data_IF_736189121525
#
_entry.id   IF_736189121525
#
_cell.length_a   1.000
_cell.length_b   1.000
_cell.length_c   1.000
_cell.angle_alpha   90.00
_cell.angle_beta   90.00
_cell.angle_gamma   90.00
#
_symmetry.space_group_name_H-M   'P 1'
#
loop_
_entity.id
_entity.type
_entity.pdbx_description
1 polymer ?
#
# COMPACT_ATOMS: atom_id res chain seq x y z
N UNK A 1 -13.03 -10.45 -59.80
CA UNK A 1 -12.66 -9.66 -58.72
C UNK A 1 -10.86 -10.12 -59.33
N UNK A 2 -10.42 -10.73 -59.52
CA UNK A 2 -8.62 -10.87 -60.01
C UNK A 2 -8.30 -9.97 -61.05
N UNK A 3 -8.88 -10.11 -62.28
CA UNK A 3 -8.94 -9.69 -63.54
C UNK A 3 -9.30 -8.26 -63.54
N UNK A 4 -10.08 -7.69 -62.39
CA UNK A 4 -10.12 -6.52 -61.98
C UNK A 4 -8.83 -5.70 -61.12
N UNK A 5 -7.97 -6.97 -60.20
CA UNK A 5 -7.28 -6.48 -59.86
C UNK A 5 -6.14 -5.86 -60.52
N UNK A 6 -5.92 -7.14 -62.05
CA UNK A 6 -5.16 -7.02 -63.01
C UNK A 6 -5.05 -6.04 -64.09
N UNK A 7 -6.77 -5.56 -64.10
CA UNK A 7 -7.17 -4.08 -64.73
C UNK A 7 -6.12 -3.33 -64.10
N UNK A 8 -6.82 -2.64 -62.75
CA UNK A 8 -6.29 -2.05 -61.91
C UNK A 8 -4.99 -1.56 -61.80
N UNK A 9 -4.05 -2.42 -61.82
CA UNK A 9 -2.65 -2.51 -62.19
C UNK A 9 -2.06 -2.16 -63.46
N UNK A 10 -3.26 -2.46 -64.44
CA UNK A 10 -2.42 -1.98 -65.89
C UNK A 10 -2.75 -0.73 -65.82
N UNK A 11 -3.81 0.22 -65.09
CA UNK A 11 -4.06 1.21 -64.84
C UNK A 11 -3.13 2.16 -64.14
N UNK A 12 -2.21 1.44 -63.33
CA UNK A 12 -1.26 2.59 -62.34
C UNK A 12 -2.07 2.41 -61.24
N UNK A 13 -3.35 1.87 -60.90
CA UNK A 13 -4.29 2.24 -59.66
C UNK A 13 -3.86 1.18 -58.40
N UNK A 14 -2.47 1.28 -57.87
CA UNK A 14 -2.25 0.65 -56.87
C UNK A 14 -3.07 0.04 -56.14
N UNK A 15 -3.22 1.59 -55.35
CA UNK A 15 -4.48 1.36 -54.19
C UNK A 15 -5.64 0.64 -54.28
N UNK A 16 -6.66 0.29 -55.45
CA UNK A 16 -7.58 -0.34 -55.96
C UNK A 16 -7.22 -1.42 -56.13
N UNK A 17 -6.09 -1.85 -57.00
CA UNK A 17 -5.69 -3.18 -56.96
C UNK A 17 -5.58 -3.89 -55.35
N UNK A 18 -4.82 -3.27 -54.14
CA UNK A 18 -4.80 -3.72 -53.26
C UNK A 18 -6.08 -3.87 -52.55
N UNK A 19 -6.61 -3.15 -52.95
CA UNK A 19 -8.04 -3.44 -52.19
C UNK A 19 -8.79 -4.78 -52.41
N UNK A 20 -8.92 -4.88 -54.07
CA UNK A 20 -9.06 -6.48 -54.71
C UNK A 20 -8.44 -7.84 -54.34
N UNK A 21 -7.26 -7.54 -53.78
CA UNK A 21 -6.05 -8.41 -53.66
C UNK A 21 -6.53 -8.78 -51.97
N UNK A 22 -6.67 -7.82 -51.05
CA UNK A 22 -7.32 -7.81 -49.42
C UNK A 22 -8.94 -8.89 -49.97
N UNK A 23 -10.16 -8.36 -50.82
CA UNK A 23 -11.21 -9.05 -51.15
C UNK A 23 -10.88 -10.42 -51.49
N UNK A 24 -9.94 -10.17 -52.31
CA UNK A 24 -9.87 -12.07 -52.68
C UNK A 24 -9.16 -12.97 -51.82
N UNK A 25 -8.06 -12.39 -50.88
CA UNK A 25 -7.61 -13.13 -49.92
C UNK A 25 -8.22 -13.28 -48.82
N UNK A 26 -9.48 -12.68 -48.16
CA UNK A 26 -10.49 -12.89 -47.51
C UNK A 26 -11.67 -13.97 -47.98
N UNK A 27 -11.75 -14.07 -49.50
CA UNK A 27 -12.37 -15.09 -50.01
C UNK A 27 -11.45 -16.56 -49.68
N UNK A 28 -10.63 -16.62 -49.72
CA UNK A 28 -9.59 -17.57 -49.34
C UNK A 28 -9.48 -17.80 -48.08
N UNK A 29 -9.53 -16.97 -46.91
CA UNK A 29 -9.40 -17.47 -46.02
C UNK A 29 -11.17 -18.24 -45.52
N UNK A 30 -11.95 -17.06 -46.09
CA UNK A 30 -13.67 -18.14 -45.54
C UNK A 30 -13.57 -19.65 -45.80
N UNK A 31 -12.69 -20.31 -47.59
CA UNK A 31 -12.46 -21.61 -47.93
C UNK A 31 -11.73 -22.06 -47.33
N UNK A 32 -10.99 -21.91 -46.61
CA UNK A 32 -9.64 -22.34 -45.91
C UNK A 32 -8.46 -22.67 -46.24
N UNK A 33 -8.13 -21.67 -47.59
CA UNK A 33 -7.46 -22.06 -48.31
C UNK A 33 -6.08 -20.76 -47.83
N UNK A 34 -5.72 -21.41 -46.31
CA UNK A 34 -4.48 -20.23 -46.27
C UNK A 34 -3.54 -19.95 -46.89
N UNK A 35 -2.70 -20.89 -47.55
CA UNK A 35 -1.34 -20.51 -48.38
C UNK A 35 -1.81 -19.56 -49.44
N UNK A 36 -3.56 -19.77 -50.34
CA UNK A 36 -3.70 -18.94 -51.27
C UNK A 36 -4.23 -17.30 -50.86
N UNK A 37 -4.84 -17.46 -49.00
CA UNK A 37 -5.12 -16.12 -49.17
C UNK A 37 -3.46 -15.67 -48.70
N UNK A 38 -2.71 -16.10 -47.85
CA UNK A 38 -1.43 -15.30 -47.36
C UNK A 38 -0.86 -14.71 -49.04
N UNK A 39 -0.77 -15.54 -50.11
CA UNK A 39 0.40 -14.75 -51.13
C UNK A 39 -0.46 -13.58 -51.67
N UNK A 40 -1.91 -13.47 -52.00
CA UNK A 40 -2.84 -12.67 -51.82
C UNK A 40 -2.69 -10.82 -50.80
N UNK A 41 -2.52 -11.45 -49.70
CA UNK A 41 -2.23 -10.89 -48.53
C UNK A 41 -0.54 -9.72 -48.64
N UNK A 42 -0.27 -10.48 -49.39
CA UNK A 42 0.94 -10.02 -49.73
C UNK A 42 1.49 -8.92 -50.79
N UNK A 43 0.55 -9.87 -51.77
CA UNK A 43 0.47 -8.82 -52.70
C UNK A 43 -0.12 -7.63 -52.64
N UNK A 44 -1.34 -7.46 -51.90
CA UNK A 44 -2.10 -6.53 -51.27
C UNK A 44 -1.19 -5.39 -50.64
N UNK A 45 -0.16 -5.94 -49.31
CA UNK A 45 1.03 -5.37 -48.99
C UNK A 45 1.81 -4.63 -49.83
N UNK A 46 2.28 -5.09 -50.86
CA UNK A 46 3.07 -4.68 -51.53
C UNK A 46 2.40 -3.30 -52.72
N UNK A 47 1.57 -3.88 -53.54
CA UNK A 47 0.37 -2.58 -53.72
C UNK A 47 0.02 -1.40 -53.14
N UNK A 48 -0.04 -1.53 -51.41
CA UNK A 48 -0.13 -0.30 -50.38
C UNK A 48 1.03 0.14 -50.77
N UNK A 49 1.96 -0.33 -50.73
CA UNK A 49 3.26 0.71 -49.95
C UNK A 49 3.44 1.42 -51.70
N UNK A 50 3.68 0.55 -52.58
CA UNK A 50 3.47 1.47 -53.76
C UNK A 50 2.84 2.96 -54.13
N UNK A 51 1.70 2.81 -53.12
CA UNK A 51 0.60 3.26 -53.73
C UNK A 51 0.88 4.70 -52.58
N UNK A 52 1.13 4.14 -51.44
CA UNK A 52 1.74 5.14 -50.47
C UNK A 52 2.87 6.12 -51.19
N UNK A 53 3.59 5.38 -51.52
CA UNK A 53 5.19 5.58 -52.10
C UNK A 53 4.69 6.94 -53.40
N UNK A 54 3.66 6.42 -54.12
CA UNK A 54 3.24 7.19 -55.19
C UNK A 54 2.37 8.97 -54.81
N UNK A 55 1.46 8.39 -53.63
CA UNK A 55 0.42 9.67 -52.87
C UNK A 55 1.53 10.82 -52.50
N UNK A 56 3.05 10.00 -51.67
CA UNK A 56 4.09 10.97 -51.09
C UNK A 56 4.54 11.89 -52.56
N UNK A 57 4.91 11.20 -53.61
CA UNK A 57 5.54 11.54 -55.14
C UNK A 57 4.09 12.86 -55.46
N UNK A 58 3.45 12.44 -55.84
CA UNK A 58 2.73 13.95 -56.06
C UNK A 58 1.91 14.71 -55.08
N UNK A 59 2.47 14.57 -53.69
CA UNK A 59 2.19 15.56 -52.55
C UNK A 59 0.75 15.30 -52.14
N UNK A 60 0.29 13.99 -52.11
CA UNK A 60 -0.56 13.61 -51.59
C UNK A 60 -0.92 12.89 -50.10
N UNK A 61 -0.04 13.77 -48.71
CA UNK A 61 0.57 13.06 -47.79
C UNK A 61 -0.61 12.36 -47.14
N UNK A 62 -1.65 12.95 -47.15
CA UNK A 62 -3.16 12.20 -46.31
C UNK A 62 -3.57 10.87 -46.65
N UNK A 63 -3.17 10.82 -48.14
CA UNK A 63 -3.44 9.43 -48.82
C UNK A 63 -2.12 8.57 -48.66
N UNK A 64 -0.89 9.21 -48.58
CA UNK A 64 -0.09 7.73 -48.42
C UNK A 64 0.26 7.79 -46.61
N UNK A 65 -0.15 8.19 -46.01
CA UNK A 65 -0.84 7.80 -44.67
C UNK A 65 -1.82 6.87 -44.27
N UNK A 66 -2.89 6.86 -45.33
CA UNK A 66 -4.18 5.99 -45.26
C UNK A 66 -3.76 4.68 -46.34
N UNK A 67 -2.82 4.94 -47.29
CA UNK A 67 -2.24 3.84 -48.12
C UNK A 67 -1.25 2.78 -47.14
N UNK A 68 -0.28 3.66 -46.03
CA UNK A 68 0.48 3.26 -45.43
C UNK A 68 -0.14 2.45 -43.82
N UNK A 69 -1.04 2.74 -43.46
CA UNK A 69 -2.31 2.38 -42.59
C UNK A 69 -2.89 1.14 -42.85
N UNK A 70 -2.80 1.47 -44.24
CA UNK A 70 -3.55 -0.26 -44.70
C UNK A 70 -2.75 -1.34 -44.76
N UNK A 71 -0.93 -1.21 -45.48
CA UNK A 71 -0.07 -1.92 -45.56
C UNK A 71 0.12 -2.43 -43.92
N UNK A 72 0.35 -1.71 -43.07
CA UNK A 72 0.32 -1.98 -41.52
C UNK A 72 -1.06 -2.86 -41.52
N UNK A 73 -2.10 -2.38 -41.38
CA UNK A 73 -3.24 -3.88 -41.02
C UNK A 73 -3.12 -5.14 -41.55
N UNK A 74 -2.16 -5.13 -42.87
CA UNK A 74 -2.04 -6.66 -43.30
C UNK A 74 -1.02 -7.14 -43.34
N UNK A 75 0.06 -6.29 -42.55
CA UNK A 75 1.31 -7.09 -42.30
C UNK A 75 1.41 -7.64 -40.43
N UNK A 76 0.22 -6.97 -39.81
CA UNK A 76 0.12 -7.11 -38.66
C UNK A 76 -0.64 -8.88 -38.77
N UNK A 77 -1.42 -8.59 -40.12
CA UNK A 77 -2.38 -9.98 -40.33
C UNK A 77 -1.68 -11.08 -40.77
N UNK A 78 -0.35 -10.21 -41.26
CA UNK A 78 0.69 -11.87 -42.10
C UNK A 78 1.81 -12.06 -40.55
N UNK A 79 1.75 -11.33 -39.61
CA UNK A 79 2.93 -11.21 -38.29
C UNK A 79 3.96 -10.71 -38.78
N UNK A 80 4.01 -10.17 -39.86
CA UNK A 80 5.09 -9.55 -40.46
C UNK A 80 5.78 -8.35 -39.87
N UNK A 81 6.63 -8.15 -38.31
CA UNK A 81 6.30 -7.21 -37.28
C UNK A 81 7.82 -6.19 -38.05
N UNK A 82 8.86 -6.71 -38.70
CA UNK A 82 9.98 -6.47 -39.07
C UNK A 82 9.84 -4.72 -39.86
N UNK A 83 8.56 -5.06 -40.43
CA UNK A 83 8.40 -3.17 -41.44
C UNK A 83 7.38 -2.39 -40.96
N UNK A 84 7.01 -2.81 -39.43
CA UNK A 84 6.16 -2.34 -38.41
C UNK A 84 6.40 -0.86 -38.11
N UNK A 85 7.29 -0.67 -37.69
CA UNK A 85 8.04 0.74 -37.14
C UNK A 85 8.14 1.61 -38.40
N UNK A 86 8.77 1.42 -39.00
CA UNK A 86 8.83 1.95 -40.45
C UNK A 86 7.68 2.74 -40.85
N UNK A 87 6.48 2.03 -41.05
CA UNK A 87 5.52 2.34 -41.51
C UNK A 87 4.46 2.97 -40.68
N UNK A 88 4.51 2.74 -39.34
CA UNK A 88 4.45 4.13 -38.35
C UNK A 88 4.88 4.88 -38.25
N UNK A 89 6.34 5.01 -38.28
CA UNK A 89 6.88 6.19 -38.60
C UNK A 89 6.16 7.09 -40.13
N UNK A 90 6.34 6.17 -41.00
CA UNK A 90 5.85 6.65 -42.34
C UNK A 90 4.49 7.28 -42.12
N UNK A 91 3.46 6.58 -41.77
CA UNK A 91 2.33 7.60 -41.34
C UNK A 91 2.53 8.78 -40.58
N UNK A 92 3.16 8.99 -39.30
CA UNK A 92 3.27 10.00 -38.92
C UNK A 92 3.68 10.94 -39.37
N UNK A 93 4.55 10.87 -40.35
CA UNK A 93 5.02 11.93 -40.85
C UNK A 93 4.34 12.50 -41.98
N UNK A 94 3.68 11.35 -42.86
CA UNK A 94 2.89 11.75 -43.83
C UNK A 94 1.61 12.57 -43.09
N UNK A 95 1.37 12.71 -42.11
CA UNK A 95 0.10 12.93 -41.49
C UNK A 95 0.87 14.73 -40.92
N UNK A 96 2.00 14.45 -40.60
CA UNK A 96 2.87 15.76 -40.34
C UNK A 96 2.81 16.88 -41.60
N UNK A 97 2.89 16.19 -42.51
CA UNK A 97 2.84 16.80 -44.11
C UNK A 97 1.73 17.09 -44.64
N UNK A 98 0.78 16.51 -44.16
CA UNK A 98 -0.87 16.84 -44.65
C UNK A 98 -1.82 17.68 -43.84
N UNK A 99 -1.02 18.06 -42.49
CA UNK A 99 -1.11 18.95 -41.70
C UNK A 99 -0.53 20.14 -42.63
N UNK A 100 0.47 20.98 -43.30
CA UNK A 100 0.97 21.81 -44.50
C UNK A 100 -0.27 22.03 -45.18
N UNK A 101 -0.40 20.81 -46.32
CA UNK A 101 -1.79 20.92 -46.67
C UNK A 101 -3.02 21.46 -46.71
N UNK A 102 -3.77 21.23 -45.52
CA UNK A 102 -4.79 21.58 -44.80
C UNK A 102 -4.43 22.82 -44.58
N UNK A 103 -3.54 23.67 -44.01
CA UNK A 103 -2.85 24.78 -43.86
C UNK A 103 -3.23 25.78 -44.70
N UNK A 104 -2.59 25.26 -46.24
CA UNK A 104 -2.48 25.83 -47.31
C UNK A 104 -4.08 26.21 -48.04
N UNK A 105 -5.21 24.96 -47.73
CA UNK A 105 -6.25 25.04 -48.02
C UNK A 105 -7.06 26.04 -47.21
N UNK A 106 -6.68 26.76 -46.02
CA UNK A 106 -7.13 27.34 -44.92
C UNK A 106 -8.24 26.40 -43.74
N UNK A 107 -8.33 24.90 -43.99
CA UNK A 107 -8.51 24.35 -43.06
C UNK A 107 -8.20 23.90 -41.64
N UNK A 108 -8.04 24.65 -40.95
CA UNK A 108 -6.92 24.96 -39.78
C UNK A 108 -7.41 23.40 -39.11
N UNK A 109 -8.24 23.67 -38.84
CA UNK A 109 -9.33 22.60 -37.67
C UNK A 109 -8.49 21.18 -38.30
N UNK A 110 -8.80 20.83 -39.83
CA UNK A 110 -7.79 19.78 -40.43
C UNK A 110 -6.35 19.45 -39.79
N UNK A 111 -5.42 20.59 -40.33
CA UNK A 111 -4.37 20.90 -39.51
C UNK A 111 -3.78 20.43 -38.20
N UNK A 112 -4.83 21.25 -37.31
CA UNK A 112 -4.74 20.44 -36.02
C UNK A 112 -4.90 19.17 -35.71
N UNK A 113 -6.08 18.88 -35.82
CA UNK A 113 -6.60 17.19 -36.54
C UNK A 113 -4.91 16.01 -36.50
N UNK A 114 -4.16 16.42 -37.73
CA UNK A 114 -3.04 15.90 -38.51
C UNK A 114 -2.11 15.91 -37.69
N UNK A 115 -1.78 17.26 -36.65
CA UNK A 115 -0.84 17.52 -36.00
C UNK A 115 -0.78 16.32 -34.92
N UNK A 116 -2.12 16.34 -34.13
CA UNK A 116 -2.68 15.81 -33.02
C UNK A 116 -1.81 14.30 -33.03
N UNK A 117 -2.73 13.74 -34.32
CA UNK A 117 -2.34 12.07 -34.34
C UNK A 117 -0.79 12.04 -35.16
N UNK A 118 -0.12 12.81 -35.41
CA UNK A 118 0.85 12.76 -36.05
C UNK A 118 1.99 12.76 -34.51
N UNK A 119 1.60 13.47 -33.86
CA UNK A 119 2.62 13.70 -32.34
C UNK A 119 2.16 12.76 -31.75
N UNK A 120 1.03 12.56 -31.00
CA UNK A 120 0.56 11.09 -30.86
C UNK A 120 1.86 9.42 -30.95
N UNK A 121 1.34 9.58 -32.51
CA UNK A 121 2.48 8.52 -32.98
C UNK A 121 3.80 8.46 -32.26
N UNK A 122 4.51 9.44 -32.88
CA UNK A 122 5.71 10.16 -32.26
C UNK A 122 6.38 9.86 -31.41
N UNK A 123 5.41 10.12 -30.09
CA UNK A 123 5.57 9.99 -28.70
C UNK A 123 5.21 8.50 -28.79
N UNK A 124 4.65 7.76 -28.89
CA UNK A 124 4.57 6.52 -28.65
C UNK A 124 5.37 5.70 -29.33
N UNK A 125 5.87 5.98 -30.12
CA UNK A 125 7.44 5.16 -30.62
C UNK A 125 8.89 6.19 -30.32
N UNK A 126 8.40 7.06 -29.16
CA UNK A 126 9.63 7.54 -29.02
C UNK A 126 10.79 8.68 -29.55
N UNK A 127 9.81 8.90 -30.51
CA UNK A 127 10.51 10.12 -31.57
C UNK A 127 10.50 11.84 -30.90
N UNK A 128 10.76 11.66 -30.14
CA UNK A 128 10.26 13.13 -28.66
C UNK A 128 10.42 14.47 -29.81
N UNK A 129 12.16 14.70 -30.28
CA UNK A 129 12.29 15.50 -30.98
C UNK A 129 11.53 15.93 -32.01
N UNK A 130 10.82 14.86 -33.18
CA UNK A 130 10.09 15.12 -33.83
C UNK A 130 8.82 15.62 -33.68
N UNK A 131 8.13 14.89 -32.46
CA UNK A 131 6.86 15.53 -32.16
C UNK A 131 6.98 17.14 -31.86
N UNK A 132 8.07 17.01 -30.62
CA UNK A 132 8.31 18.65 -30.66
C UNK A 132 8.46 19.89 -31.28
N UNK A 133 9.26 19.21 -32.52
CA UNK A 133 9.24 19.89 -33.87
C UNK A 133 7.89 20.52 -34.35
N UNK A 134 7.05 19.72 -34.45
CA UNK A 134 6.02 19.34 -35.17
C UNK A 134 5.15 20.11 -34.45
N UNK A 135 4.60 19.97 -33.44
CA UNK A 135 4.00 21.28 -32.41
C UNK A 135 4.16 22.36 -32.11
N UNK A 136 6.05 22.85 -32.31
CA UNK A 136 6.17 24.26 -32.28
C UNK A 136 5.65 24.74 -33.44
N UNK A 137 5.68 24.21 -34.55
CA UNK A 137 5.87 24.62 -35.91
C UNK A 137 4.50 24.48 -36.26
N UNK A 138 3.96 24.32 -35.66
CA UNK A 138 2.56 24.51 -35.83
C UNK A 138 1.41 25.85 -35.13
N UNK A 139 2.15 25.57 -33.56
CA UNK A 139 1.43 26.38 -32.42
C UNK A 139 1.81 27.86 -33.30
N UNK A 140 2.36 28.53 -33.89
CA UNK A 140 2.60 29.75 -34.33
C UNK A 140 1.64 29.70 -35.40
N UNK A 141 1.50 28.98 -36.76
CA UNK A 141 0.40 28.88 -37.22
C UNK A 141 -0.79 28.94 -37.07
N UNK A 142 -1.45 27.94 -36.37
CA UNK A 142 -2.87 28.07 -36.06
C UNK A 142 -3.13 29.32 -35.41
N UNK A 143 -4.24 29.56 -36.04
CA UNK A 143 -4.92 30.96 -35.09
C UNK A 143 -5.28 31.16 -33.90
N UNK A 144 -5.39 32.02 -32.99
CA UNK A 144 -5.65 32.42 -31.27
C UNK A 144 -6.52 31.81 -31.39
N UNK A 145 -7.96 32.96 -32.50
CA UNK A 145 -9.05 32.99 -32.61
C UNK A 145 -9.90 31.24 -32.74
N UNK A 146 -9.24 30.51 -33.36
CA UNK A 146 -9.74 29.28 -33.50
C UNK A 146 -9.97 28.33 -32.23
N UNK A 147 -10.40 28.14 -31.59
CA UNK A 147 -10.68 27.87 -29.93
C UNK A 147 -10.78 26.11 -30.27
N UNK A 148 -11.51 26.04 -31.40
CA UNK A 148 -11.74 24.11 -31.65
C UNK A 148 -10.32 23.88 -32.46
N UNK A 149 -9.53 24.61 -32.84
CA UNK A 149 -8.24 23.97 -33.34
C UNK A 149 -6.92 24.20 -32.39
N UNK A 150 -6.90 25.12 -31.33
CA UNK A 150 -6.59 25.18 -30.42
C UNK A 150 -6.80 24.07 -29.24
N UNK A 151 -7.77 23.73 -29.26
CA UNK A 151 -8.20 22.33 -28.59
C UNK A 151 -7.75 21.49 -28.87
N UNK A 152 -8.16 21.32 -30.03
CA UNK A 152 -7.25 19.94 -30.47
C UNK A 152 -5.41 19.83 -30.62
N UNK A 153 -5.43 20.84 -30.93
CA UNK A 153 -3.66 21.17 -30.86
C UNK A 153 -2.71 20.87 -29.71
N UNK A 154 -3.73 21.18 -28.45
CA UNK A 154 -3.27 20.96 -26.92
C UNK A 154 -3.29 19.79 -26.70
N UNK A 155 -4.30 18.49 -27.23
CA UNK A 155 -3.95 17.53 -26.86
C UNK A 155 -2.46 16.91 -27.35
N UNK A 156 -1.88 17.38 -28.40
CA UNK A 156 -0.54 17.36 -28.70
C UNK A 156 0.43 17.61 -27.51
N UNK A 157 0.08 19.06 -26.85
CA UNK A 157 0.90 19.92 -26.03
C UNK A 157 0.97 18.63 -24.43
N UNK A 158 -0.37 18.33 -24.21
CA UNK A 158 -0.75 17.84 -22.96
C UNK A 158 0.01 16.32 -23.08
N UNK A 159 -0.10 15.73 -23.86
CA UNK A 159 1.18 14.09 -24.39
C UNK A 159 2.26 14.86 -24.28
N UNK A 160 3.10 16.09 -24.87
CA UNK A 160 4.61 16.19 -24.43
C UNK A 160 4.59 16.43 -22.65
N UNK A 161 3.56 17.07 -22.35
CA UNK A 161 3.55 16.71 -20.16
C UNK A 161 3.88 15.50 -20.09
N UNK A 162 2.69 14.76 -20.54
CA UNK A 162 2.85 13.28 -19.92
C UNK A 162 3.88 12.64 -20.19
N UNK A 163 4.60 12.61 -21.59
CA UNK A 163 5.52 12.09 -21.84
C UNK A 163 7.23 12.61 -21.67
N UNK A 164 7.07 13.93 -21.64
CA UNK A 164 8.51 14.62 -21.48
C UNK A 164 8.56 14.91 -20.23
N UNK A 165 7.67 15.19 -19.61
CA UNK A 165 7.83 15.74 -17.62
C UNK A 165 6.87 15.07 -16.93
N UNK A 166 7.28 13.87 -17.42
CA UNK A 166 7.16 12.52 -16.18
C UNK A 166 5.44 13.11 -15.80
N UNK A 167 4.54 13.45 -16.35
CA UNK A 167 3.68 14.30 -15.54
C UNK A 167 2.38 13.12 -15.65
N UNK A 168 2.24 12.18 -15.12
CA UNK A 168 1.48 10.82 -15.14
C UNK A 168 -0.29 10.99 -14.77
N UNK A 169 -0.23 12.23 -13.89
CA UNK A 169 -1.37 13.02 -13.81
C UNK A 169 -2.33 13.87 -14.77
N UNK A 170 -1.71 14.32 -16.12
CA UNK A 170 -1.95 14.72 -16.95
C UNK A 170 -2.23 13.38 -18.14
N UNK A 171 -2.17 12.09 -17.83
CA UNK A 171 -2.58 11.20 -18.80
C UNK A 171 -3.96 11.00 -19.18
N UNK A 172 -4.58 11.23 -17.56
CA UNK A 172 -6.36 10.69 -18.04
C UNK A 172 -6.77 12.28 -18.71
N UNK A 173 -6.56 13.18 -18.27
CA UNK A 173 -7.15 14.54 -18.87
C UNK A 173 -7.06 13.87 -20.53
N UNK A 174 -5.73 13.72 -21.12
CA UNK A 174 -5.35 13.36 -22.40
C UNK A 174 -6.15 12.59 -22.99
N UNK A 175 -6.49 11.28 -22.36
CA UNK A 175 -7.18 9.87 -22.66
C UNK A 175 -8.70 10.83 -22.91
N UNK A 176 -9.01 11.04 -21.80
CA UNK A 176 -10.34 11.88 -21.93
C UNK A 176 -10.78 12.89 -23.03
N UNK A 177 -9.93 13.80 -23.50
CA UNK A 177 -10.00 14.91 -25.00
C UNK A 177 -9.34 13.90 -25.54
N UNK A 178 -8.60 13.01 -26.22
CA UNK A 178 -8.64 12.00 -27.60
C UNK A 178 -9.71 11.38 -27.61
N UNK A 179 -11.13 10.88 -26.81
CA UNK A 179 -12.20 10.05 -26.86
C UNK A 179 -13.02 10.97 -27.24
N UNK A 180 -13.01 12.35 -26.29
CA UNK A 180 -13.99 13.30 -26.64
C UNK A 180 -13.98 14.32 -27.65
N UNK A 181 -12.91 14.53 -27.93
CA UNK A 181 -12.32 16.00 -29.26
C UNK A 181 -11.85 15.22 -30.21
N UNK A 182 -10.75 14.47 -29.98
CA UNK A 182 -9.89 14.24 -31.22
C UNK A 182 -10.41 13.23 -32.39
N UNK A 183 -11.07 12.39 -31.43
CA UNK A 183 -11.81 10.89 -32.46
C UNK A 183 -13.20 11.41 -33.38
N UNK A 184 -14.14 12.17 -32.58
CA UNK A 184 -15.27 12.70 -33.54
C UNK A 184 -15.03 13.55 -34.77
N UNK A 185 -13.70 14.16 -34.55
CA UNK A 185 -13.17 15.15 -34.96
C UNK A 185 -12.59 14.15 -36.42
N UNK A 186 -12.17 13.54 -36.66
CA UNK A 186 -11.60 12.71 -37.40
C UNK A 186 -12.14 12.53 -38.83
N UNK A 187 -13.52 12.63 -39.40
CA UNK A 187 -14.52 12.78 -40.37
C UNK A 187 -14.24 13.85 -41.37
N UNK A 188 -13.49 15.30 -40.50
CA UNK A 188 -13.07 16.58 -40.95
C UNK A 188 -12.24 16.12 -41.79
N UNK A 189 -10.76 15.31 -41.77
CA UNK A 189 -9.90 14.85 -42.66
C UNK A 189 -10.27 13.59 -42.93
N UNK A 190 -11.61 12.88 -43.11
CA UNK A 190 -12.02 11.65 -43.43
C UNK A 190 -11.02 10.67 -42.84
N UNK A 191 -10.28 10.58 -41.49
CA UNK A 191 -9.55 10.03 -40.95
C UNK A 191 -10.17 8.82 -39.97
N UNK A 192 -11.02 9.02 -39.93
CA UNK A 192 -11.99 7.12 -39.11
C UNK A 192 -11.15 6.26 -39.44
N UNK A 193 -10.44 6.11 -40.37
CA UNK A 193 -9.36 4.61 -40.25
C UNK A 193 -8.19 4.59 -39.60
N UNK A 194 -8.22 5.82 -38.71
CA UNK A 194 -6.74 6.13 -37.77
C UNK A 194 -7.58 5.96 -36.14
N UNK A 195 -8.28 5.39 -36.22
CA UNK A 195 -8.91 5.20 -34.51
C UNK A 195 -8.17 4.19 -34.08
N UNK A 196 -7.53 3.08 -34.68
CA UNK A 196 -7.26 2.24 -34.27
C UNK A 196 -5.47 2.19 -33.84
N UNK A 197 -5.06 3.06 -34.79
CA UNK A 197 -3.60 3.63 -34.34
C UNK A 197 -3.25 4.61 -33.17
N UNK A 198 -4.25 5.51 -33.20
CA UNK A 198 -4.74 6.57 -31.79
C UNK A 198 -4.46 5.45 -30.59
N UNK A 199 -5.70 4.39 -30.25
CA UNK A 199 -6.12 3.72 -29.54
C UNK A 199 -4.67 2.92 -29.49
N UNK A 200 -3.64 2.68 -30.41
CA UNK A 200 -2.72 2.07 -30.16
C UNK A 200 -1.10 2.74 -29.56
N UNK A 201 -1.33 4.16 -29.97
CA UNK A 201 -0.70 4.60 -29.55
C UNK A 201 -0.75 5.47 -28.28
N UNK A 202 -1.80 5.67 -27.73
CA UNK A 202 -2.38 6.07 -26.56
C UNK A 202 -1.85 4.80 -25.34
N UNK A 203 -2.19 3.72 -25.85
CA UNK A 203 -2.01 2.58 -25.06
C UNK A 203 -0.40 2.37 -24.46
N UNK A 204 0.35 2.76 -25.52
CA UNK A 204 1.49 2.56 -25.72
C UNK A 204 2.21 3.37 -24.97
N UNK A 205 1.27 5.14 -24.72
CA UNK A 205 1.83 6.19 -23.79
C UNK A 205 1.82 5.21 -22.56
N UNK A 206 0.13 5.14 -22.54
CA UNK A 206 -0.34 4.51 -20.88
C UNK A 206 0.72 3.67 -20.31
N UNK A 207 1.05 2.85 -20.99
CA UNK A 207 1.97 1.79 -20.59
C UNK A 207 3.79 2.36 -20.24
N UNK A 208 4.05 3.01 -20.85
CA UNK A 208 5.29 4.01 -20.63
C UNK A 208 4.85 4.36 -19.50
N UNK A 209 3.91 5.64 -19.06
CA UNK A 209 3.38 5.95 -18.20
C UNK A 209 3.77 5.45 -16.87
N UNK A 210 2.65 4.75 -17.12
CA UNK A 210 2.54 3.01 -15.94
C UNK A 210 3.70 2.90 -15.26
N UNK A 211 5.11 2.15 -16.40
CA UNK A 211 6.17 2.14 -15.53
C UNK A 211 6.88 2.90 -14.99
N UNK A 212 6.84 4.10 -15.28
CA UNK A 212 7.58 5.58 -14.52
C UNK A 212 6.73 5.54 -13.20
N UNK A 213 5.38 5.23 -13.04
CA UNK A 213 4.93 5.64 -11.91
C UNK A 213 5.31 5.27 -10.72
N UNK A 214 5.73 6.14 -9.76
CA UNK A 214 6.07 5.76 -8.24
C UNK A 214 4.90 5.35 -7.34
N UNK A 215 5.02 4.20 -7.28
CA UNK A 215 3.59 4.12 -6.35
C UNK A 215 3.15 4.04 -5.04
N UNK A 216 2.23 4.89 -4.15
CA UNK A 216 2.11 5.25 -2.59
C UNK A 216 2.59 3.68 -2.31
N UNK A 217 2.51 3.54 -0.73
CA UNK A 217 2.68 2.54 -0.09
C UNK A 217 2.53 2.84 1.41
N UNK A 218 0.52 3.32 1.66
CA UNK A 218 0.51 3.71 3.29
C UNK A 218 0.87 2.58 3.94
N UNK A 219 1.63 2.54 4.85
CA UNK A 219 1.77 1.74 6.14
C UNK A 219 0.86 2.51 7.68
N UNK A 220 -0.44 1.94 8.00
CA UNK A 220 -0.80 2.32 9.09
C UNK A 220 -0.47 1.68 10.41
N UNK A 221 -0.45 2.71 11.29
CA UNK A 221 0.02 2.13 12.87
C UNK A 221 -1.31 2.68 13.78
N UNK A 222 -2.24 1.66 14.09
CA UNK A 222 -3.23 1.96 15.31
C UNK A 222 -2.36 1.65 16.38
N UNK A 223 -2.51 2.88 17.50
CA UNK A 223 -2.42 2.94 19.03
C UNK A 223 -3.20 2.81 19.76
N UNK A 224 -3.14 2.32 20.70
CA UNK A 224 -4.21 2.98 22.28
C UNK A 224 -3.50 2.14 23.55
N UNK A 225 -4.11 2.83 24.40
CA UNK A 225 -3.77 2.73 25.68
C UNK A 225 -4.14 1.66 26.01
N UNK A 226 -3.19 0.64 27.15
CA UNK A 226 -3.19 -0.58 27.96
C UNK A 226 -4.72 -0.66 28.99
N UNK A 227 -4.58 0.59 29.94
CA UNK A 227 -4.94 0.49 31.22
C UNK A 227 -5.90 1.58 30.96
N UNK A 228 -7.32 1.29 30.57
CA UNK A 228 -8.04 2.30 30.11
C UNK A 228 -9.68 1.67 31.59
N UNK A 229 -10.39 3.11 31.77
CA UNK A 229 -11.57 3.22 32.97
C UNK A 229 -12.38 3.74 32.33
N UNK A 230 -13.58 3.35 32.92
CA UNK A 230 -14.83 3.91 32.29
C UNK A 230 -15.10 5.24 32.87
N UNK A 231 -15.58 6.03 32.14
CA UNK A 231 -15.75 8.02 32.24
C UNK A 231 -14.46 8.43 32.82
N UNK A 232 -13.00 8.17 31.57
CA UNK A 232 -11.99 8.69 31.82
C UNK A 232 -11.61 8.91 30.22
N UNK A 233 -12.10 10.03 29.58
CA UNK A 233 -11.17 9.82 28.08
C UNK A 233 -10.05 9.39 28.34
N UNK A 234 -10.09 8.77 27.31
CA UNK A 234 -8.43 8.07 26.82
C UNK A 234 -8.52 8.60 25.32
N UNK A 235 -6.76 9.25 24.45
CA UNK A 235 -6.73 9.07 23.52
C UNK A 235 -6.18 7.44 22.74
N UNK A 236 -6.35 7.71 21.36
CA UNK A 236 -6.52 6.85 20.24
C UNK A 236 -5.40 7.32 19.48
N UNK A 237 -4.05 7.03 18.98
CA UNK A 237 -3.59 7.47 17.90
C UNK A 237 -3.13 6.97 16.54
N UNK A 238 -3.59 7.38 15.47
CA UNK A 238 -3.23 6.51 14.23
C UNK A 238 -2.41 6.99 12.90
N UNK A 239 -1.00 6.80 13.10
CA UNK A 239 -0.26 7.00 12.71
C UNK A 239 0.09 6.38 10.89
N UNK A 240 0.52 6.94 9.84
CA UNK A 240 -0.04 6.65 8.46
C UNK A 240 1.59 7.49 8.00
N UNK A 241 2.24 6.12 7.57
CA UNK A 241 3.28 6.46 6.82
C UNK A 241 3.12 6.00 5.80
N UNK A 242 3.32 6.92 4.30
CA UNK A 242 3.98 6.76 2.88
C UNK A 242 5.12 5.88 2.91
N UNK A 243 5.64 4.49 2.66
CA UNK A 243 6.44 3.89 2.67
C UNK A 243 7.40 3.93 1.08
N UNK A 244 6.04 4.18 0.47
CA UNK A 244 5.96 3.96 -1.18
C UNK A 244 6.91 5.40 -1.84
N UNK A 245 7.32 5.09 -3.08
CA UNK A 245 8.10 6.22 -3.63
C UNK A 245 6.72 7.20 -4.56
N UNK A 246 5.94 6.96 -4.42
CA UNK A 246 4.54 8.00 -5.25
C UNK A 246 4.26 8.93 -4.28
N UNK A 247 3.73 9.56 -4.58
CA UNK A 247 2.24 10.29 -3.58
C UNK A 247 1.09 9.80 -3.28
N UNK A 248 0.43 10.05 -2.44
CA UNK A 248 -0.87 9.11 -1.95
C UNK A 248 -1.79 10.97 -2.06
N UNK A 249 -3.20 10.86 -3.36
CA UNK A 249 -4.27 11.78 -2.73
C UNK A 249 -5.42 11.29 -2.37
N UNK A 250 -5.89 12.46 -1.84
CA UNK A 250 -7.37 12.47 -1.08
C UNK A 250 -7.36 11.15 -0.19
N UNK A 251 -6.20 11.26 0.64
CA UNK A 251 -5.99 10.24 2.32
C UNK A 251 -7.41 10.27 2.79
N UNK A 252 -8.56 9.71 2.76
CA UNK A 252 -9.53 9.54 3.43
C UNK A 252 -9.60 8.82 4.56
N UNK A 253 -9.84 8.79 5.90
CA UNK A 253 -9.89 8.03 7.10
C UNK A 253 -11.38 7.92 7.39
N UNK A 254 -12.05 7.24 8.03
CA UNK A 254 -13.09 6.83 9.07
C UNK A 254 -12.93 5.99 9.70
N UNK A 255 -13.10 6.18 11.00
CA UNK A 255 -12.90 5.21 12.48
C UNK A 255 -14.03 4.88 12.87
N UNK A 256 -13.96 3.64 12.91
CA UNK A 256 -15.27 2.62 13.17
C UNK A 256 -15.13 2.63 14.70
N UNK A 257 -15.84 3.50 15.36
CA UNK A 257 -16.16 3.59 17.25
C UNK A 257 -17.71 2.67 17.37
N UNK A 258 -17.49 2.06 18.55
CA UNK A 258 -18.80 1.30 18.73
C UNK A 258 -19.84 3.07 19.16
N UNK A 259 -20.80 2.73 18.93
CA UNK A 259 -22.27 3.47 19.66
C UNK A 259 -22.00 4.06 21.21
N UNK A 260 -21.49 3.15 22.15
CA UNK A 260 -20.89 2.81 23.15
C UNK A 260 -20.44 4.00 23.71
N UNK A 261 -19.23 4.56 22.84
CA UNK A 261 -18.67 5.32 22.94
C UNK A 261 -18.33 6.60 22.30
N UNK A 262 -17.67 7.32 23.18
CA UNK A 262 -18.11 8.91 22.68
C UNK A 262 -16.96 9.58 22.27
N UNK A 263 -16.86 10.18 21.28
CA UNK A 263 -15.76 11.13 20.70
C UNK A 263 -16.00 12.23 21.31
N UNK A 264 -14.96 12.52 22.12
CA UNK A 264 -14.50 13.58 22.98
C UNK A 264 -14.06 14.77 22.60
N UNK A 265 -13.01 14.24 21.42
CA UNK A 265 -11.88 14.85 20.83
C UNK A 265 -11.91 14.48 19.38
N UNK A 266 -12.04 15.58 18.56
CA UNK A 266 -11.12 14.92 17.02
C UNK A 266 -12.65 14.29 16.09
N UNK A 267 -12.37 13.69 15.00
CA UNK A 267 -13.15 14.04 14.22
C UNK A 267 -13.30 12.38 14.08
N UNK A 268 -14.45 12.17 13.66
CA UNK A 268 -14.94 10.66 13.16
C UNK A 268 -13.86 10.37 11.47
N UNK A 269 -14.38 10.98 10.62
CA UNK A 269 -13.74 11.59 9.34
C UNK A 269 -12.91 12.76 9.77
N UNK A 270 -12.17 12.34 8.64
CA UNK A 270 -10.73 12.83 8.10
C UNK A 270 -10.44 12.89 6.33
N UNK A 271 -9.91 14.15 5.82
CA UNK A 271 -9.43 13.80 4.70
C UNK A 271 -8.16 14.76 4.87
N UNK A 272 -7.00 13.97 4.00
CA UNK A 272 -5.63 14.80 3.52
C UNK A 272 -5.42 14.86 2.22
N UNK A 273 -5.93 15.96 1.66
CA UNK A 273 -5.25 16.30 0.18
C UNK A 273 -4.52 15.17 -0.17
N UNK A 274 -3.25 15.17 0.37
CA UNK A 274 -1.96 14.80 -0.31
C UNK A 274 -1.06 14.21 0.97
N UNK A 275 -0.71 13.07 0.87
CA UNK A 275 0.57 12.59 1.47
C UNK A 275 2.10 12.51 0.59
N UNK A 276 3.10 13.29 0.19
CA UNK A 276 3.86 12.99 0.21
C UNK A 276 4.57 11.32 0.09
N UNK A 277 5.56 11.62 -1.02
CA UNK A 277 6.39 10.11 -0.74
C UNK A 277 7.05 10.64 0.47
N UNK A 278 7.17 9.36 1.59
CA UNK A 278 7.93 9.29 2.81
C UNK A 278 7.20 10.09 3.66
N UNK A 279 6.16 10.91 3.09
CA UNK A 279 5.52 11.89 4.17
C UNK A 279 5.00 10.89 5.43
N UNK A 280 4.66 11.58 6.69
CA UNK A 280 4.10 10.89 7.99
C UNK A 280 3.00 11.85 8.01
N UNK A 281 1.83 11.32 8.83
CA UNK A 281 0.57 12.20 9.72
C UNK A 281 0.18 11.52 10.95
N UNK A 282 -0.01 11.90 12.06
CA UNK A 282 -0.41 11.47 12.92
C UNK A 282 -1.87 11.98 13.38
N UNK A 283 -2.60 11.01 13.47
CA UNK A 283 -4.37 11.66 13.96
C UNK A 283 -4.38 11.03 15.00
N UNK A 284 -5.09 11.89 16.22
CA UNK A 284 -5.36 11.47 17.88
C UNK A 284 -6.75 12.00 17.61
N UNK A 285 -8.06 11.10 18.46
CA UNK A 285 -8.91 11.06 18.83
C UNK A 285 -9.21 10.72 20.48
N UNK A 286 -9.96 11.68 21.33
CA UNK A 286 -9.72 11.19 22.43
C UNK A 286 -11.58 10.79 22.58
N UNK A 287 -11.58 9.90 23.14
CA UNK A 287 -12.97 8.93 23.20
C UNK A 287 -13.10 8.58 25.02
N UNK A 288 -14.09 8.67 25.23
CA UNK A 288 -14.92 8.03 26.47
C UNK A 288 -15.91 6.72 25.98
N UNK A 289 -16.14 6.33 27.89
CA UNK A 289 -16.80 5.19 27.33
C UNK A 289 -17.42 5.65 28.83
N UNK A 290 -18.68 5.86 28.62
CA UNK A 290 -19.46 6.00 30.20
C UNK A 290 -19.83 4.58 30.88
N UNK A 291 -19.91 4.30 31.96
CA UNK A 291 -20.04 3.16 33.24
C UNK A 291 -21.07 3.03 33.18
N UNK A 292 -21.95 1.38 32.86
CA UNK A 292 -22.99 1.41 33.13
C UNK A 292 -23.28 0.19 34.40
N UNK A 293 -22.24 0.43 35.55
CA UNK A 293 -21.93 -0.88 35.98
C UNK A 293 -21.50 -2.16 36.04
N UNK A 294 -20.77 -1.66 34.55
CA UNK A 294 -20.20 -3.10 34.74
C UNK A 294 -18.69 -3.38 35.41
N UNK A 295 -18.01 -4.71 35.82
CA UNK A 295 -16.69 -4.62 36.34
C UNK A 295 -15.45 -4.53 35.49
N UNK A 296 -16.00 -5.00 34.02
CA UNK A 296 -14.95 -5.25 32.96
C UNK A 296 -16.12 -5.17 32.04
N UNK A 297 -15.44 -4.13 30.14
CA UNK A 297 -16.18 -4.57 28.97
C UNK A 297 -15.27 -4.45 28.53
N UNK A 298 -14.97 -4.74 27.33
CA UNK A 298 -14.37 -5.18 25.97
C UNK A 298 -15.49 -4.23 24.42
N UNK A 299 -14.37 -3.44 23.93
CA UNK A 299 -14.93 -3.04 22.82
C UNK A 299 -13.74 -3.23 21.73
N UNK A 300 -14.09 -2.76 20.53
CA UNK A 300 -13.38 -3.00 19.46
C UNK A 300 -13.76 -2.04 18.50
N UNK A 301 -12.37 -1.09 18.03
CA UNK A 301 -12.18 0.18 17.40
C UNK A 301 -11.33 -0.22 15.92
N UNK A 302 -11.93 -0.18 14.99
CA UNK A 302 -11.03 0.02 13.57
C UNK A 302 -11.00 1.24 13.02
N UNK A 303 -9.92 1.48 11.63
CA UNK A 303 -10.31 2.58 10.73
C UNK A 303 -10.33 2.06 9.93
N UNK A 304 -11.06 2.47 8.54
CA UNK A 304 -10.82 2.40 7.15
C UNK A 304 -10.16 3.69 6.74
N UNK A 305 -8.94 3.17 5.60
CA UNK A 305 -8.35 3.95 5.28
C UNK A 305 -8.23 3.80 3.51
N UNK A 306 -8.95 4.78 2.77
CA UNK A 306 -9.40 5.04 1.29
C UNK A 306 -8.09 6.40 0.52
N UNK A 307 -7.38 5.63 -0.50
CA UNK A 307 -6.35 6.76 -1.27
C UNK A 307 -6.05 6.28 -2.80
N UNK A 308 -5.88 7.35 -3.65
CA UNK A 308 -5.41 7.50 -4.91
C UNK A 308 -4.38 7.68 -5.30
N UNK A 309 -3.36 6.88 -6.33
CA UNK A 309 -2.58 7.02 -6.42
C UNK A 309 -2.15 8.41 -7.53
N UNK A 310 -1.22 8.67 -8.16
CA UNK A 310 -1.34 9.84 -9.44
C UNK A 310 -1.81 9.46 -10.85
N UNK A 311 -2.74 7.90 -10.73
CA UNK A 311 -3.24 8.11 -12.18
C UNK A 311 -4.63 7.60 -11.85
N UNK A 312 -5.19 8.20 -10.86
CA UNK A 312 -6.36 7.43 -9.84
C UNK A 312 -6.81 6.41 -9.35
N UNK A 313 -5.54 5.37 -9.57
CA UNK A 313 -5.99 4.01 -8.77
C UNK A 313 -6.67 4.01 -7.40
N UNK A 314 -7.59 3.92 -7.20
CA UNK A 314 -8.22 3.45 -5.50
C UNK A 314 -7.56 2.53 -4.83
N UNK A 315 -7.62 2.75 -3.63
CA UNK A 315 -6.79 1.98 -2.53
C UNK A 315 -7.42 2.23 -1.47
N UNK A 316 -7.78 1.02 -0.51
CA UNK A 316 -8.69 0.51 0.14
C UNK A 316 -7.87 -0.18 1.16
N UNK A 317 -7.46 0.34 2.98
CA UNK A 317 -7.25 -0.57 3.80
C UNK A 317 -7.95 -1.06 5.28
N UNK A 318 -8.32 -1.67 5.89
CA UNK A 318 -9.19 -1.25 6.91
C UNK A 318 -7.92 -1.67 7.47
N UNK A 319 -7.85 -1.24 9.22
CA UNK A 319 -6.55 -0.95 10.13
C UNK A 319 -7.25 -1.61 10.99
N UNK A 320 -6.78 -2.60 12.10
CA UNK A 320 -7.59 -3.27 13.18
C UNK A 320 -8.35 -4.13 12.81
N UNK A 321 -9.24 -5.23 13.48
CA UNK A 321 -9.57 -4.30 14.75
C UNK A 321 -8.69 -4.74 16.11
N UNK A 322 -8.70 -3.47 16.53
CA UNK A 322 -7.81 -3.47 18.11
C UNK A 322 -8.66 -3.64 19.05
N UNK A 323 -8.79 -4.57 20.05
CA UNK A 323 -9.41 -4.41 21.17
C UNK A 323 -8.86 -3.73 22.28
N UNK A 324 -9.88 -2.90 22.85
CA UNK A 324 -9.61 -2.23 24.10
C UNK A 324 -10.56 -2.77 25.45
N UNK A 325 -9.77 -2.68 26.44
CA UNK A 325 -10.76 -3.51 27.57
C UNK A 325 -10.84 -2.17 28.54
N UNK A 326 -11.90 -1.84 28.87
CA UNK A 326 -12.14 -0.71 30.46
C UNK A 326 -12.73 -1.46 31.20
N UNK A 327 -11.89 -1.32 32.52
CA UNK A 327 -11.99 -1.55 33.59
C UNK A 327 -12.99 -0.45 34.75
N UNK A 328 -13.87 -1.20 35.80
CA UNK A 328 -14.42 0.25 36.39
C UNK A 328 -13.44 0.72 37.64
N UNK A 329 -12.27 0.26 38.20
CA UNK A 329 -11.19 0.57 38.63
C UNK A 329 -9.67 0.52 38.28
N UNK A 330 -8.91 1.37 38.00
CA UNK A 330 -7.78 1.17 37.15
C UNK A 330 -6.68 -0.61 37.82
N UNK A 331 -6.57 -1.35 37.01
CA UNK A 331 -6.02 -2.35 36.86
C UNK A 331 -4.63 -2.30 37.63
N UNK A 332 -3.58 -1.50 37.26
CA UNK A 332 -3.05 -1.02 37.89
C UNK A 332 -2.77 -0.51 39.57
N UNK A 333 -3.93 -0.33 39.75
CA UNK A 333 -3.91 0.28 41.51
C UNK A 333 -4.50 -0.93 41.76
N UNK A 334 -5.04 -1.43 41.52
CA UNK A 334 -5.75 -2.74 42.57
C UNK A 334 -4.42 -3.62 42.31
N UNK A 335 -3.59 -4.22 41.23
CA UNK A 335 -2.24 -4.62 41.44
C UNK A 335 -1.27 -4.14 42.46
N UNK A 336 -1.31 -2.36 42.55
CA UNK A 336 -0.72 -1.72 43.33
C UNK A 336 -1.13 -2.25 44.96
N UNK A 337 -2.29 -2.78 45.24
CA UNK A 337 -2.84 -2.94 46.48
C UNK A 337 -2.66 -4.42 46.98
N UNK A 338 -2.90 -5.53 46.25
CA UNK A 338 -2.55 -6.86 46.10
C UNK A 338 -1.37 -6.91 46.32
N UNK A 339 0.19 -5.86 45.95
CA UNK A 339 1.44 -5.98 45.94
C UNK A 339 1.70 -5.69 47.04
N UNK A 340 0.90 -4.87 47.85
CA UNK A 340 1.02 -4.05 49.52
C UNK A 340 0.15 -5.01 50.44
N UNK A 341 -0.31 -6.24 50.41
CA UNK A 341 -1.10 -6.88 51.00
C UNK A 341 -0.14 -8.37 50.92
N UNK A 342 0.21 -8.59 49.74
CA UNK A 342 1.48 -9.63 49.82
C UNK A 342 2.57 -9.29 50.63
N UNK A 343 2.98 -8.09 50.93
CA UNK A 343 4.17 -7.73 51.43
C UNK A 343 4.41 -7.83 52.87
N UNK A 344 2.73 -7.18 53.20
CA UNK A 344 2.38 -7.66 54.76
C UNK A 344 2.45 -9.06 54.77
N UNK A 345 1.46 -10.04 54.29
CA UNK A 345 1.88 -11.36 54.66
C UNK A 345 3.13 -12.01 54.59
N UNK A 346 3.97 -11.60 53.74
CA UNK A 346 5.47 -12.36 54.14
C UNK A 346 6.15 -11.64 55.32
N UNK A 347 5.66 -10.25 55.96
CA UNK A 347 5.76 -9.90 57.13
C UNK A 347 5.72 -10.40 58.29
N UNK A 348 4.19 -10.41 58.30
CA UNK A 348 3.21 -11.88 59.35
C UNK A 348 3.85 -13.22 59.42
N UNK A 349 4.67 -13.80 58.28
CA UNK A 349 4.69 -14.99 58.05
C UNK A 349 6.85 -14.86 58.96
N UNK A 350 7.15 -13.97 58.19
CA UNK A 350 8.54 -13.85 59.00
C UNK A 350 8.68 -14.17 60.29
N UNK A 351 7.20 -13.38 60.80
CA UNK A 351 7.20 -13.19 62.37
C UNK A 351 7.16 -14.14 62.85
N UNK A 352 5.92 -14.80 62.56
CA UNK A 352 5.88 -16.92 62.62
C UNK A 352 6.91 -17.82 62.65
N UNK A 353 8.17 -17.13 62.29
CA UNK A 353 9.20 -18.29 62.23
C UNK A 353 10.55 -17.55 62.84
N UNK A 354 10.29 -16.44 63.51
CA UNK A 354 11.70 -15.56 64.16
C UNK A 354 11.86 -17.21 65.51
N UNK A 355 11.16 -17.63 66.00
CA UNK A 355 11.34 -18.48 67.17
C UNK A 355 11.69 -20.05 67.30
N UNK A 356 11.50 -19.91 65.87
CA UNK A 356 11.76 -21.40 65.17
C UNK A 356 13.57 -22.52 65.54
N UNK A 357 13.62 -23.17 64.97
CA UNK A 357 15.79 -23.59 65.30
C UNK A 357 16.09 -22.99 64.48
N UNK A 358 17.43 -22.52 64.55
CA UNK A 358 17.90 -21.70 63.86
C UNK A 358 17.92 -22.03 62.09
N UNK A 359 18.07 -23.68 61.73
CA UNK A 359 18.36 -24.40 60.65
C UNK A 359 17.25 -24.25 60.36
N UNK A 360 15.76 -24.15 60.55
CA UNK A 360 14.48 -24.06 60.03
C UNK A 360 14.23 -22.73 59.51
N UNK A 361 14.53 -21.92 60.87
CA UNK A 361 14.43 -20.06 60.41
C UNK A 361 14.84 -20.26 59.27
N UNK A 362 16.42 -20.30 58.95
CA UNK A 362 17.35 -20.09 57.74
C UNK A 362 16.35 -21.10 56.66
N UNK A 363 15.71 -21.60 56.06
CA UNK A 363 15.41 -22.38 55.23
C UNK A 363 13.93 -21.22 55.24
N UNK A 364 13.22 -21.27 55.84
CA UNK A 364 12.10 -20.38 55.56
C UNK A 364 12.33 -18.61 55.17
N UNK A 365 13.17 -17.94 55.35
CA UNK A 365 13.06 -17.07 55.88
C UNK A 365 14.17 -16.88 54.24
N UNK A 366 14.88 -17.88 53.92
CA UNK A 366 15.24 -17.88 52.68
C UNK A 366 14.30 -18.08 51.18
N UNK A 367 13.23 -19.20 51.46
CA UNK A 367 12.18 -18.70 50.53
C UNK A 367 11.50 -17.69 50.54
N UNK A 368 11.20 -17.48 51.66
CA UNK A 368 10.11 -15.95 51.64
C UNK A 368 11.22 -14.67 50.56
N UNK A 369 12.61 -14.60 51.42
CA UNK A 369 13.43 -13.83 50.88
C UNK A 369 13.47 -14.03 48.78
N UNK A 370 13.55 -15.37 49.04
CA UNK A 370 13.43 -15.90 47.11
C UNK A 370 12.35 -15.24 46.50
N UNK A 371 11.13 -15.28 47.37
CA UNK A 371 9.99 -14.89 46.81
C UNK A 371 9.82 -13.29 46.73
N UNK A 372 11.07 -12.54 47.50
CA UNK A 372 10.93 -11.16 47.62
C UNK A 372 10.95 -10.61 46.36
N UNK A 373 12.11 -11.13 45.58
CA UNK A 373 12.77 -10.84 44.65
C UNK A 373 11.56 -11.27 43.28
N UNK A 374 10.67 -11.88 43.53
CA UNK A 374 9.83 -11.73 42.56
C UNK A 374 8.48 -11.15 42.66
N UNK A 375 8.33 -10.40 44.07
CA UNK A 375 7.77 -9.47 44.04
C UNK A 375 8.20 -7.74 43.92
N UNK A 376 9.38 -7.54 43.88
CA UNK A 376 9.99 -6.38 43.72
C UNK A 376 10.00 -6.48 41.90
N UNK A 377 9.95 -7.73 41.60
CA UNK A 377 9.87 -7.56 39.84
C UNK A 377 8.59 -7.41 39.41
N UNK A 378 7.50 -7.73 40.15
CA UNK A 378 6.43 -7.55 39.59
C UNK A 378 6.22 -6.38 40.24
N UNK A 379 6.40 -5.00 40.81
CA UNK A 379 6.47 -4.04 40.81
C UNK A 379 7.05 -3.06 39.78
N UNK A 380 8.64 -3.67 39.07
CA UNK A 380 8.91 -3.12 38.00
C UNK A 380 8.48 -3.38 37.25
N UNK A 381 7.69 -4.45 36.38
CA UNK A 381 6.68 -4.82 35.31
C UNK A 381 5.33 -4.19 35.40
N UNK A 382 4.93 -3.69 36.50
CA UNK A 382 4.03 -2.61 37.02
C UNK A 382 4.11 -1.39 36.21
N UNK A 383 5.50 -0.69 36.27
CA UNK A 383 6.35 0.62 36.11
C UNK A 383 6.22 0.91 34.64
N UNK A 384 6.18 -0.63 34.09
CA UNK A 384 6.26 -0.77 32.42
C UNK A 384 5.11 -0.80 32.12
N UNK A 385 4.03 -1.20 32.62
CA UNK A 385 2.86 -1.58 32.45
C UNK A 385 2.37 -2.84 31.58
N UNK A 386 3.03 -3.22 31.56
CA UNK A 386 2.84 -5.17 31.62
C UNK A 386 2.08 -5.71 32.65
N UNK A 387 0.67 -5.50 32.45
CA UNK A 387 -0.22 -5.82 33.50
C UNK A 387 -0.40 -7.73 33.55
N UNK A 388 -0.50 -8.51 32.49
CA UNK A 388 -0.76 -9.34 32.79
C UNK A 388 0.66 -10.05 32.67
N UNK A 389 1.81 -10.07 32.78
CA UNK A 389 3.03 -10.18 33.41
C UNK A 389 3.16 -10.11 35.07
N UNK A 390 2.25 -9.07 35.73
CA UNK A 390 2.44 -8.51 37.06
C UNK A 390 1.64 -9.68 37.17
N UNK A 391 0.03 -10.24 36.95
CA UNK A 391 -0.77 -10.99 37.22
C UNK A 391 -0.05 -12.24 37.51
N UNK A 392 0.53 -12.51 37.07
CA UNK A 392 0.98 -14.48 36.29
C UNK A 392 1.99 -14.69 37.41
N UNK A 393 2.93 -13.66 37.95
CA UNK A 393 3.56 -13.29 38.87
C UNK A 393 3.04 -13.30 40.36
N UNK A 394 2.13 -12.61 40.57
CA UNK A 394 1.53 -12.10 41.48
C UNK A 394 0.63 -13.48 42.05
N UNK A 395 0.23 -14.77 40.93
CA UNK A 395 -0.47 -15.49 41.25
C UNK A 395 0.37 -16.46 42.20
N UNK A 396 1.52 -16.51 41.82
CA UNK A 396 2.82 -17.71 41.73
C UNK A 396 3.34 -17.43 43.05
N UNK A 397 3.77 -16.06 43.23
CA UNK A 397 3.91 -15.34 44.78
C UNK A 397 2.56 -15.88 45.99
N UNK A 398 1.18 -15.66 45.47
CA UNK A 398 0.49 -15.99 46.52
C UNK A 398 0.55 -17.25 46.64
N UNK A 399 0.69 -18.17 45.88
CA UNK A 399 0.74 -19.67 45.91
C UNK A 399 1.57 -20.01 46.91
N UNK A 400 2.95 -19.46 46.47
CA UNK A 400 4.10 -20.10 47.53
C UNK A 400 3.82 -19.57 48.98
N UNK A 401 3.13 -18.42 49.18
CA UNK A 401 3.01 -17.50 50.26
C UNK A 401 1.74 -18.52 51.08
N UNK A 402 0.90 -18.98 50.53
CA UNK A 402 -0.06 -19.72 51.01
C UNK A 402 0.75 -21.56 51.52
N UNK A 403 1.23 -21.97 50.50
CA UNK A 403 1.89 -22.97 50.74
C UNK A 403 2.49 -22.68 52.49
N UNK A 404 3.53 -21.97 52.69
CA UNK A 404 4.02 -21.97 53.40
C UNK A 404 3.02 -21.08 54.62
N UNK A 405 2.29 -20.87 54.50
CA UNK A 405 1.29 -20.27 55.52
C UNK A 405 0.34 -21.70 56.05
N UNK A 406 0.18 -22.72 55.10
CA UNK A 406 -0.52 -23.68 55.40
C UNK A 406 0.06 -24.90 56.46
N UNK A 407 1.24 -25.04 56.05
CA UNK A 407 2.43 -25.56 56.52
C UNK A 407 3.14 -25.05 57.69
N UNK A 408 3.05 -23.94 58.38
CA UNK A 408 3.07 -23.34 59.83
C UNK A 408 2.00 -23.64 60.43
N UNK A 409 0.38 -23.36 60.12
CA UNK A 409 -0.67 -23.73 60.87
C UNK A 409 -0.82 -25.36 60.78
N UNK A 410 0.13 -26.80 60.42
CA UNK A 410 -0.72 -27.99 60.15
C UNK A 410 0.40 -27.90 62.29
N UNK A 411 -0.80 -28.69 62.66
CA UNK A 411 -0.76 -29.23 63.75
C UNK A 411 0.38 -29.96 63.71
N UNK A 412 0.72 -31.04 63.01
CA UNK A 412 1.74 -32.25 63.53
C UNK A 412 2.95 -31.59 63.17
N UNK A 413 3.30 -30.56 61.85
CA UNK A 413 4.70 -29.83 61.42
C UNK A 413 4.56 -28.73 63.37
N UNK A 414 3.88 -27.91 64.15
CA UNK A 414 4.33 -27.25 65.04
C UNK A 414 4.63 -28.11 66.23
N UNK A 415 4.09 -29.39 65.95
CA UNK A 415 4.40 -30.32 67.37
C UNK A 415 5.88 -31.14 66.88
N UNK A 416 6.37 -30.93 66.33
CA UNK A 416 7.05 -31.56 65.51
C UNK A 416 7.91 -30.42 65.67
N UNK A 417 7.96 -29.37 65.44
CA UNK A 417 8.70 -27.87 65.92
C UNK A 417 9.57 -27.62 66.97
N UNK A 418 8.11 -27.84 68.41
CA UNK A 418 8.27 -28.05 69.15
C UNK A 418 9.27 -28.98 70.20
N UNK A 419 8.90 -30.45 69.44
CA UNK A 419 9.95 -31.39 70.37
C UNK A 419 11.62 -30.81 69.97
N UNK A 420 11.82 -30.61 68.45
CA UNK A 420 12.88 -30.25 67.63
C UNK A 420 13.27 -29.24 69.40
N UNK A 421 13.00 -28.21 69.51
CA UNK A 421 13.07 -27.36 70.05
C UNK A 421 13.69 -27.67 71.62
N UNK A 422 13.16 -28.51 71.89
CA UNK A 422 13.27 -29.26 73.29
C UNK A 422 14.58 -30.07 73.55
N UNK A 423 14.09 -30.95 72.10
CA UNK A 423 15.39 -31.75 72.01
C UNK A 423 16.91 -30.63 71.73
N UNK A 424 16.99 -29.63 70.79
CA UNK A 424 18.58 -28.68 71.32
C UNK A 424 18.70 -28.11 72.34
N UNK A 425 17.41 -27.46 73.00
CA UNK A 425 17.61 -27.25 74.28
C UNK A 425 18.36 -28.12 75.50
N UNK A 426 17.98 -29.78 75.33
CA UNK A 426 18.16 -30.64 76.29
C UNK A 426 19.79 -30.75 75.64
N UNK A 427 20.19 -31.27 74.55
CA UNK A 427 21.60 -31.12 74.02
C UNK A 427 22.39 -30.06 74.60
N UNK A 428 22.13 -28.68 74.60
CA UNK A 428 22.75 -27.38 74.62
C UNK A 428 22.94 -27.70 76.61
N UNK A 429 22.44 -27.94 76.77
CA UNK A 429 22.25 -27.73 78.73
C UNK A 429 23.53 -28.90 79.07
N UNK A 430 23.32 -30.26 78.41
CA UNK A 430 24.50 -31.71 78.34
C UNK A 430 25.48 -31.17 78.16
N UNK A 431 25.63 -30.58 76.63
CA UNK A 431 26.48 -29.85 76.74
C UNK A 431 27.69 -29.04 77.74
N UNK A 432 26.68 -27.79 77.84
CA UNK A 432 27.10 -26.81 79.19
C UNK A 432 27.62 -27.44 80.38
N UNK A 433 26.63 -29.17 80.54
CA UNK A 433 27.13 -29.57 81.53
C UNK A 433 28.80 -30.15 82.09
N UNK A 434 28.86 -30.50 80.56
CA UNK A 434 30.13 -31.14 79.90
C UNK A 434 31.41 -30.24 79.92
N UNK A 435 30.87 -29.13 79.66
CA UNK A 435 32.11 -28.29 79.40
C UNK A 435 32.39 -28.26 80.98
N UNK A 436 31.37 -27.48 82.26
CA UNK A 436 31.53 -27.48 82.95
C UNK A 436 32.15 -28.23 83.67
N UNK A 437 31.92 -29.73 83.77
CA UNK A 437 32.53 -30.77 84.18
C UNK A 437 34.13 -30.91 83.60
N UNK A 438 34.29 -30.44 82.82
CA UNK A 438 35.54 -30.48 82.45
C UNK A 438 36.43 -29.13 82.93
N UNK A 439 36.06 -28.39 83.02
CA UNK A 439 36.85 -27.35 83.78
C UNK A 439 36.86 -27.39 85.12
N UNK A 440 35.52 -28.17 85.79
CA UNK A 440 36.13 -28.54 87.68
C UNK A 440 37.59 -29.41 87.60
N UNK A 441 37.65 -30.79 86.46
CA UNK A 441 38.53 -31.58 86.67
C UNK A 441 39.90 -31.02 86.14
N UNK A 442 39.89 -29.68 85.34
CA UNK A 442 41.42 -28.89 85.43
C UNK A 442 41.79 -27.88 86.71
N UNK A 443 40.99 -27.48 87.87
CA UNK A 443 41.07 -26.85 88.74
C UNK A 443 41.64 -28.08 90.59
N UNK A 444 41.58 -29.53 89.84
CA UNK A 444 41.68 -30.60 90.78
C UNK A 444 43.47 -31.41 90.54
N UNK A 445 43.59 -30.85 89.36
CA UNK A 445 45.30 -31.56 89.04
C UNK A 445 46.18 -30.67 89.22
N UNK A 446 46.16 -29.58 89.44
CA UNK A 446 46.99 -28.09 89.85
C UNK A 446 47.35 -28.05 91.13
N UNK A 447 47.34 -29.03 91.74
CA UNK A 447 48.17 -28.48 93.46
C UNK A 447 49.68 -29.11 93.52
#
# INVERSE_FOLDING_TARGET
>A
MLEEAEEYLSKQNYSKAAYKYLEVAKIFEKDGKTKEAERYLKLAVDNFVIAANEARRVKSFRKAAENSLMALKVYEKLKMTEKRDQLVLNIASDLANAANEYLMWKEIRGAAICVAISSLIYFAVGRIDDAKKIIKSFKDKISAEDFEANRILNIASLIQKVVVDSDASTYSEVEGLVNSVLKPMLPLIKGNMFVKIIDEAMQTIGSKVKKEIRLPKITPALRVPLDLTFNTPFDITLKLKNVGEGEAKNVKIVFNVPEEIEIVKGKRETTIDMLPANGEVEMKITLNVPSKGAEKEEYSISADLEYFDMVGTAYSITIGPVKITLHLVRESEKLKKEIKDIIKKMSDLKEKIKDFPKVLEYVFLRLIDDIKNAVNKSEELLRKEKIDEVKINLRIVDFVLNEISQLLADKGFEEKVKLLKEQIKKAEKQKNVAIRASESQSEETGG
#
